data_IF_581984936597
#
_entry.id   IF_581984936597
#
_cell.length_a   1.000
_cell.length_b   1.000
_cell.length_c   1.000
_cell.angle_alpha   90.00
_cell.angle_beta   90.00
_cell.angle_gamma   90.00
#
_symmetry.space_group_name_H-M   'P 1'
#
loop_
_entity.id
_entity.type
_entity.pdbx_description
1 polymer ?
#
# COMPACT_ATOMS: atom_id res chain seq x y z
N UNK A 1 -1.72 2.46 10.99
CA UNK A 1 -2.14 3.67 12.03
C UNK A 1 -3.91 2.53 12.11
N UNK A 2 -4.00 2.64 12.65
CA UNK A 2 -5.86 2.63 12.35
C UNK A 2 -6.80 3.56 13.34
N UNK A 3 -8.03 4.53 12.49
CA UNK A 3 -8.92 5.37 12.86
C UNK A 3 -10.35 4.66 13.06
N UNK A 4 -11.02 4.66 14.30
CA UNK A 4 -12.15 4.71 14.95
C UNK A 4 -13.80 5.61 14.26
N UNK A 5 -14.32 5.09 13.64
CA UNK A 5 -15.37 6.07 13.36
C UNK A 5 -16.97 5.08 13.61
N UNK A 6 -17.65 6.42 14.79
CA UNK A 6 -18.76 5.50 15.56
C UNK A 6 -19.69 6.55 15.01
N UNK A 7 -20.74 5.12 14.52
CA UNK A 7 -22.14 5.49 14.43
C UNK A 7 -22.56 6.78 14.97
N UNK A 8 -23.28 7.54 14.82
CA UNK A 8 -24.13 8.47 15.90
C UNK A 8 -25.61 7.78 16.37
N UNK A 9 -26.25 8.42 17.12
CA UNK A 9 -27.58 7.58 17.97
C UNK A 9 -28.57 7.40 16.86
N UNK A 10 -28.68 7.74 16.10
CA UNK A 10 -29.89 8.26 15.14
C UNK A 10 -29.42 7.27 13.66
N UNK A 11 -28.25 6.48 13.52
CA UNK A 11 -27.76 5.81 12.76
C UNK A 11 -27.39 4.32 12.48
N UNK A 12 -28.37 3.88 11.92
CA UNK A 12 -28.65 2.23 12.40
C UNK A 12 -27.55 1.52 11.09
N UNK A 13 -26.81 0.58 11.22
CA UNK A 13 -26.26 -0.49 10.40
C UNK A 13 -26.25 -1.94 10.88
N UNK A 14 -26.35 -2.87 9.89
CA UNK A 14 -26.65 -3.78 10.26
C UNK A 14 -25.85 -4.84 9.63
N UNK A 15 -25.28 -6.01 9.79
CA UNK A 15 -24.41 -7.16 8.97
C UNK A 15 -25.23 -8.07 9.67
N UNK A 16 -25.79 -9.69 8.60
CA UNK A 16 -26.56 -10.26 9.02
C UNK A 16 -27.28 -10.12 10.32
N UNK A 17 -28.02 -9.69 10.61
CA UNK A 17 -29.04 -9.26 11.56
C UNK A 17 -28.16 -8.62 12.86
N UNK A 18 -27.10 -8.37 12.99
CA UNK A 18 -26.47 -8.18 14.24
C UNK A 18 -26.16 -6.48 13.58
N UNK A 19 -26.37 -5.91 14.97
CA UNK A 19 -26.30 -4.13 14.65
C UNK A 19 -24.59 -3.85 14.74
N UNK A 20 -24.16 -3.13 14.05
CA UNK A 20 -23.06 -2.51 14.01
C UNK A 20 -23.03 -1.29 15.36
N UNK A 21 -21.60 -1.10 15.69
CA UNK A 21 -21.22 0.23 16.56
C UNK A 21 -20.30 0.64 16.32
N UNK A 22 -19.40 0.73 15.69
CA UNK A 22 -18.09 1.08 15.36
C UNK A 22 -17.58 0.75 13.59
N UNK A 23 -16.48 1.22 13.34
CA UNK A 23 -16.14 1.01 12.62
C UNK A 23 -14.71 1.39 12.30
N UNK A 24 -13.59 0.53 12.16
CA UNK A 24 -11.77 0.61 12.17
C UNK A 24 -11.37 0.56 11.04
N UNK A 25 -11.01 1.57 10.74
CA UNK A 25 -10.30 1.81 9.48
C UNK A 25 -8.73 2.18 9.67
N UNK A 26 -8.29 0.92 8.66
CA UNK A 26 -6.87 0.56 8.56
C UNK A 26 -6.14 0.76 7.45
N UNK A 27 -4.76 1.28 7.38
CA UNK A 27 -4.08 2.10 6.61
C UNK A 27 -3.61 0.69 5.82
N UNK A 28 -3.08 0.59 4.22
CA UNK A 28 -2.57 -0.08 4.06
C UNK A 28 -0.99 0.32 3.23
N UNK A 29 -0.57 -1.14 3.04
CA UNK A 29 0.74 -0.86 1.86
C UNK A 29 0.79 -0.52 0.58
N UNK A 30 1.72 -0.01 0.23
CA UNK A 30 1.28 0.64 -1.42
C UNK A 30 1.12 -0.92 -2.33
N UNK A 31 1.37 -2.35 -1.93
CA UNK A 31 1.29 -3.10 -3.15
C UNK A 31 -0.49 -3.38 -2.95
N UNK A 32 -0.78 -3.47 -1.64
CA UNK A 32 -2.46 -3.72 -1.42
C UNK A 32 -3.12 -2.69 -2.65
N UNK A 33 -2.78 -1.86 -2.14
CA UNK A 33 -3.29 -0.22 -2.90
C UNK A 33 -3.26 -0.55 -4.73
N UNK A 34 -1.94 -0.77 -4.83
CA UNK A 34 -2.02 -0.75 -6.49
C UNK A 34 -3.04 -2.03 -6.79
N UNK A 35 -2.72 -2.81 -6.28
CA UNK A 35 -3.96 -4.23 -6.08
C UNK A 35 -5.50 -4.10 -6.18
N UNK A 36 -5.68 -2.84 -5.34
CA UNK A 36 -7.02 -2.38 -5.38
C UNK A 36 -7.21 -1.38 -6.27
N UNK A 37 -6.09 -0.51 -7.02
CA UNK A 37 -6.31 0.30 -8.35
C UNK A 37 -6.74 -0.67 -9.39
N UNK A 38 -5.84 -1.42 -9.01
CA UNK A 38 -6.18 -2.66 -10.28
C UNK A 38 -7.33 -3.10 -10.58
N UNK A 39 -7.68 -4.05 -9.56
CA UNK A 39 -9.26 -4.31 -9.13
C UNK A 39 -10.28 -3.26 -9.82
N UNK A 40 -10.25 -2.24 -9.42
CA UNK A 40 -11.35 -0.78 -9.74
C UNK A 40 -10.99 -0.47 -11.09
N UNK A 41 -9.95 -0.48 -11.96
CA UNK A 41 -9.87 -0.18 -13.19
C UNK A 41 -10.62 -0.93 -14.06
N UNK A 42 -10.44 -2.58 -13.70
CA UNK A 42 -10.71 -3.80 -14.30
C UNK A 42 -12.15 -4.12 -14.62
N UNK A 43 -12.49 -2.97 -13.72
CA UNK A 43 -14.44 -3.23 -13.63
C UNK A 43 -14.52 -1.60 -13.45
N UNK A 44 -14.42 -0.54 -14.33
CA UNK A 44 -14.24 0.67 -14.72
C UNK A 44 -14.30 0.50 -16.51
N UNK A 45 -15.80 1.55 -16.69
CA UNK A 45 -15.73 2.19 -17.90
C UNK A 45 -15.15 3.37 -18.51
N UNK A 46 -15.19 3.75 -17.21
CA UNK A 46 -15.03 5.18 -16.89
C UNK A 46 -13.81 6.04 -16.02
N UNK A 47 -12.73 7.33 -15.76
CA UNK A 47 -12.31 7.29 -14.65
C UNK A 47 -12.67 7.53 -13.64
N UNK A 48 -14.19 8.35 -13.79
CA UNK A 48 -14.95 8.77 -12.59
C UNK A 48 -15.24 7.02 -12.37
N UNK A 49 -15.54 6.13 -12.78
CA UNK A 49 -15.78 4.67 -12.13
C UNK A 49 -14.82 3.94 -11.54
N UNK A 50 -13.08 4.39 -11.99
CA UNK A 50 -12.41 4.19 -11.24
C UNK A 50 -12.77 4.41 -9.82
N UNK A 51 -12.76 5.75 -9.40
CA UNK A 51 -12.71 6.37 -8.93
C UNK A 51 -13.92 5.61 -7.68
N UNK A 52 -14.81 5.27 -7.74
CA UNK A 52 -16.18 4.95 -6.94
C UNK A 52 -15.93 3.56 -6.83
N UNK A 53 -14.97 2.34 -7.95
CA UNK A 53 -14.32 1.89 -7.17
C UNK A 53 -13.62 1.46 -6.77
N UNK A 54 -12.19 2.15 -6.57
CA UNK A 54 -11.17 2.01 -5.98
C UNK A 54 -12.24 2.59 -4.55
N UNK A 55 -12.62 3.65 -4.24
CA UNK A 55 -13.85 3.41 -3.10
C UNK A 55 -14.19 2.73 -2.46
N UNK A 56 -15.16 1.75 -2.93
CA UNK A 56 -15.69 0.50 -3.15
C UNK A 56 -14.42 -0.64 -2.25
N UNK A 57 -13.16 -0.98 -3.41
CA UNK A 57 -12.44 -1.71 -2.58
C UNK A 57 -11.71 -1.43 -1.78
N UNK A 58 -11.11 -0.26 -1.75
CA UNK A 58 -10.58 0.34 -0.14
C UNK A 58 -11.57 -0.09 1.04
N UNK A 59 -13.31 0.19 1.06
CA UNK A 59 -14.21 -0.12 2.05
C UNK A 59 -14.08 -2.06 2.81
N UNK A 60 -13.81 -2.67 1.93
CA UNK A 60 -13.90 -3.79 1.47
C UNK A 60 -12.38 -4.95 2.03
N UNK A 61 -11.45 -3.98 1.81
CA UNK A 61 -10.04 -4.61 2.11
C UNK A 61 -9.43 -2.98 3.69
N UNK A 62 -10.20 -2.14 3.94
CA UNK A 62 -9.84 -1.20 5.07
C UNK A 62 -10.63 -1.08 6.05
N UNK A 63 -11.81 -1.34 5.99
CA UNK A 63 -12.99 -1.40 6.85
C UNK A 63 -13.49 -2.43 7.33
N UNK A 64 -13.24 -2.96 9.30
CA UNK A 64 -13.71 -3.43 9.58
C UNK A 64 -14.94 -2.96 10.50
N UNK A 65 -15.72 -3.49 10.36
CA UNK A 65 -17.01 -3.32 11.35
C UNK A 65 -16.96 -4.05 13.02
N UNK A 66 -17.05 -3.27 13.87
CA UNK A 66 -17.16 -3.65 15.17
C UNK A 66 -18.77 -3.94 15.33
N UNK A 67 -19.22 -5.25 15.90
CA UNK A 67 -20.59 -5.29 16.27
C UNK A 67 -20.79 -4.97 17.65
N UNK A 68 -22.11 -4.90 17.84
CA UNK A 68 -22.80 -4.60 19.06
C UNK A 68 -22.05 -5.86 20.28
N UNK A 69 -22.38 -7.04 19.60
CA UNK A 69 -21.79 -8.38 19.99
C UNK A 69 -20.14 -8.72 20.62
N UNK A 70 -19.36 -7.73 20.18
CA UNK A 70 -18.28 -7.65 20.13
C UNK A 70 -17.36 -8.34 19.36
N UNK A 71 -18.03 -9.02 18.21
CA UNK A 71 -17.36 -9.68 17.22
C UNK A 71 -17.38 -8.63 16.19
N UNK A 72 -16.48 -9.17 15.10
CA UNK A 72 -15.99 -8.30 13.78
C UNK A 72 -16.31 -8.64 12.80
N UNK A 73 -16.91 -7.74 11.89
CA UNK A 73 -17.28 -8.50 10.15
C UNK A 73 -16.37 -7.69 9.27
N UNK A 74 -16.51 -7.68 7.97
CA UNK A 74 -16.28 -7.00 6.67
C UNK A 74 -16.94 -6.54 6.16
N UNK A 75 -17.11 -5.44 5.05
CA UNK A 75 -18.24 -4.86 4.46
C UNK A 75 -18.14 -6.02 3.07
N UNK A 76 -18.57 -5.86 2.83
CA UNK A 76 -19.25 -6.74 1.23
C UNK A 76 -19.53 -5.70 0.26
N UNK A 77 -19.88 -5.98 -1.03
CA UNK A 77 -20.35 -5.73 -2.30
C UNK A 77 -21.64 -5.35 -2.19
N UNK A 78 -22.63 -5.99 -0.48
CA UNK A 78 -24.33 -6.35 -0.48
C UNK A 78 -24.17 -5.31 0.75
N UNK A 79 -23.48 -5.14 1.17
CA UNK A 79 -23.28 -4.49 2.81
C UNK A 79 -23.42 -2.98 2.57
N UNK A 80 -22.33 -2.96 1.48
CA UNK A 80 -21.77 -1.29 1.26
C UNK A 80 -22.88 -0.17 0.69
N UNK A 81 -24.10 -0.87 0.08
CA UNK A 81 -25.00 0.21 0.01
C UNK A 81 -25.60 0.09 1.00
N UNK A 82 -25.94 -0.58 1.92
CA UNK A 82 -26.47 -0.30 3.09
C UNK A 82 -25.76 0.51 4.38
N UNK A 83 -24.60 1.17 4.35
CA UNK A 83 -24.12 2.54 5.13
C UNK A 83 -25.01 3.22 4.82
N UNK A 84 -25.11 4.15 6.13
CA UNK A 84 -25.84 5.66 6.11
C UNK A 84 -25.09 6.28 5.67
N UNK A 85 -25.55 7.22 4.90
CA UNK A 85 -24.97 8.28 3.99
C UNK A 85 -23.99 8.97 4.83
N UNK A 86 -24.05 9.42 5.97
CA UNK A 86 -23.37 10.29 6.89
C UNK A 86 -22.08 9.70 7.19
N UNK A 87 -22.28 8.24 8.09
CA UNK A 87 -21.07 7.03 7.93
C UNK A 87 -20.40 6.67 6.89
N UNK A 88 -20.97 6.72 5.86
CA UNK A 88 -20.27 6.74 4.08
C UNK A 88 -19.05 7.96 4.02
N UNK A 89 -19.86 8.94 4.10
CA UNK A 89 -19.22 10.47 3.79
C UNK A 89 -17.94 9.94 5.38
N UNK A 90 -18.22 9.75 6.02
CA UNK A 90 -16.85 10.35 7.57
C UNK A 90 -16.04 8.53 7.23
N UNK A 91 -16.76 7.30 6.70
CA UNK A 91 -15.57 6.32 5.94
C UNK A 91 -14.36 6.78 5.25
N UNK A 92 -14.96 7.46 4.18
CA UNK A 92 -14.50 8.24 2.71
C UNK A 92 -13.34 9.89 3.59
N UNK A 93 -13.60 10.14 4.39
CA UNK A 93 -12.65 11.17 5.19
C UNK A 93 -11.76 10.06 5.65
N UNK A 94 -12.12 9.27 6.73
CA UNK A 94 -10.79 8.78 7.53
C UNK A 94 -9.88 7.83 6.47
N UNK A 95 -10.65 7.19 5.34
CA UNK A 95 -9.63 6.42 4.97
C UNK A 95 -8.84 7.03 4.08
N UNK A 96 -9.20 8.21 3.41
CA UNK A 96 -8.07 9.38 3.03
C UNK A 96 -7.18 9.64 3.89
N UNK A 97 -7.64 10.11 5.60
CA UNK A 97 -6.82 10.73 6.68
C UNK A 97 -5.26 9.46 6.72
N UNK A 98 -6.49 7.84 6.96
CA UNK A 98 -5.31 6.89 7.19
C UNK A 98 -4.07 6.85 6.32
N UNK A 99 -4.63 7.17 4.91
CA UNK A 99 -3.01 7.12 3.91
C UNK A 99 -2.23 8.15 4.48
N UNK A 100 -2.56 9.46 4.81
CA UNK A 100 -1.96 10.69 4.50
C UNK A 100 -0.90 10.12 5.50
N UNK A 101 -1.47 10.01 6.57
CA UNK A 101 -0.82 9.82 8.29
C UNK A 101 0.21 8.46 8.20
N UNK A 102 1.16 8.69 7.43
CA UNK A 102 2.18 7.84 8.20
C UNK A 102 3.54 8.32 8.32
N UNK A 103 4.04 7.95 9.98
CA UNK A 103 4.43 8.92 10.59
C UNK A 103 5.76 8.82 9.78
N UNK A 104 6.41 9.43 8.95
CA UNK A 104 7.98 9.15 8.42
C UNK A 104 8.38 10.31 7.90
N UNK A 105 9.93 10.33 7.91
CA UNK A 105 10.26 11.34 7.09
C UNK A 105 10.09 11.31 5.17
N UNK A 106 10.62 12.33 4.65
CA UNK A 106 10.16 12.19 3.29
C UNK A 106 11.97 11.01 2.64
N UNK A 107 10.87 9.89 1.63
CA UNK A 107 11.58 9.01 1.08
C UNK A 107 12.95 9.82 0.40
N UNK A 108 14.31 9.40 0.37
CA UNK A 108 14.90 9.65 -0.59
C UNK A 108 16.60 9.02 -0.89
N UNK A 109 16.85 8.85 -2.17
CA UNK A 109 18.14 8.10 -2.52
C UNK A 109 18.98 8.95 -1.56
N UNK A 110 19.91 7.80 -1.35
CA UNK A 110 21.19 8.03 -0.52
C UNK A 110 22.02 7.84 -1.53
N UNK A 111 22.17 7.04 -2.00
CA UNK A 111 23.29 6.50 -2.97
C UNK A 111 22.75 5.97 -4.75
N UNK A 112 23.11 7.52 -5.71
CA UNK A 112 23.02 7.37 -6.90
C UNK A 112 23.22 6.34 -7.70
N UNK A 113 22.76 5.30 -7.86
CA UNK A 113 23.07 3.98 -8.85
C UNK A 113 22.60 3.80 -9.80
N UNK A 114 22.61 3.04 -10.61
CA UNK A 114 21.99 2.54 -11.83
C UNK A 114 20.68 1.13 -11.57
N UNK A 115 21.55 0.81 -10.15
CA UNK A 115 20.78 0.03 -9.89
C UNK A 115 21.11 -1.76 -10.69
N UNK A 116 21.89 -1.78 -11.64
CA UNK A 116 22.83 -2.39 -12.38
C UNK A 116 24.23 -2.92 -12.50
N UNK A 117 24.76 -1.62 -12.69
CA UNK A 117 26.61 -1.80 -12.65
C UNK A 117 26.43 -0.53 -10.93
N UNK A 118 26.17 -0.19 -10.29
CA UNK A 118 26.22 0.45 -9.36
C UNK A 118 25.00 0.59 -8.06
N UNK A 119 24.85 -0.11 -6.77
CA UNK A 119 23.67 0.08 -6.07
C UNK A 119 23.09 0.95 -6.12
N UNK A 120 21.11 1.60 -6.05
CA UNK A 120 20.61 2.68 -5.47
C UNK A 120 20.13 2.25 -3.83
N UNK A 121 20.58 3.28 -3.20
CA UNK A 121 20.52 2.89 -1.97
C UNK A 121 19.05 4.36 -1.71
N UNK A 122 18.36 3.76 -1.14
CA UNK A 122 16.93 4.82 -0.60
C UNK A 122 16.81 4.65 0.94
N UNK A 123 16.90 5.75 1.46
CA UNK A 123 16.03 5.97 3.03
C UNK A 123 14.53 5.94 2.44
N UNK A 124 14.22 4.85 3.54
CA UNK A 124 12.55 4.78 3.67
C UNK A 124 12.15 6.08 4.47
N UNK A 125 11.28 6.71 3.47
CA UNK A 125 10.30 7.32 4.68
C UNK A 125 9.90 7.44 5.88
N UNK A 126 9.50 5.37 6.32
CA UNK A 126 8.79 4.71 7.11
C UNK A 126 9.88 3.91 6.94
N UNK A 127 10.49 3.35 8.52
CA UNK A 127 10.88 2.45 8.57
C UNK A 127 10.00 1.35 8.90
N UNK A 128 10.38 0.16 8.28
CA UNK A 128 9.55 -1.23 8.47
C UNK A 128 9.93 -1.69 9.65
N UNK A 129 9.07 -2.00 10.48
CA UNK A 129 9.29 -3.02 11.82
C UNK A 129 9.85 -4.49 11.32
N UNK A 130 11.08 -4.78 11.58
CA UNK A 130 11.43 -6.45 11.46
C UNK A 130 11.35 -7.54 12.99
N UNK A 131 10.13 -6.86 13.83
CA UNK A 131 10.08 -7.39 15.24
C UNK A 131 11.34 -7.36 16.08
N UNK A 132 10.87 -7.45 17.14
CA UNK A 132 12.36 -7.12 18.50
C UNK A 132 12.73 -5.90 18.62
N UNK A 133 11.77 -5.04 18.03
CA UNK A 133 12.62 -3.36 18.07
C UNK A 133 13.23 -3.11 17.07
N UNK A 134 13.75 -4.17 16.48
CA UNK A 134 14.62 -4.02 15.14
C UNK A 134 14.12 -2.91 13.70
N UNK A 135 14.34 -2.35 13.05
CA UNK A 135 13.97 -1.22 11.85
C UNK A 135 14.56 -1.56 11.14
N UNK A 136 13.98 -1.55 9.79
CA UNK A 136 14.93 -1.65 8.27
C UNK A 136 14.61 0.22 7.86
N UNK A 137 15.64 0.59 7.82
CA UNK A 137 15.25 2.00 7.30
C UNK A 137 15.62 2.36 6.23
N UNK A 138 16.82 1.39 5.83
CA UNK A 138 17.02 1.70 4.37
C UNK A 138 17.45 0.17 3.20
N UNK A 139 17.09 0.90 2.24
CA UNK A 139 16.81 -0.18 1.25
C UNK A 139 17.92 -0.13 0.37
N UNK A 140 19.00 -1.22 0.18
CA UNK A 140 19.61 -1.24 -1.11
C UNK A 140 19.06 -2.39 -2.49
N UNK A 141 19.03 -1.57 -3.48
CA UNK A 141 18.54 -2.30 -4.31
C UNK A 141 19.29 -2.27 -5.76
N UNK A 142 19.79 -3.28 -6.32
CA UNK A 142 20.84 -3.75 -7.10
C UNK A 142 20.38 -5.30 -7.73
N UNK A 143 20.64 -5.40 -8.82
CA UNK A 143 19.97 -6.62 -9.54
C UNK A 143 21.58 -7.45 -10.04
N UNK A 144 21.50 -8.92 -9.44
CA UNK A 144 22.33 -9.73 -9.99
C UNK A 144 22.81 -10.52 -11.15
N UNK A 145 21.78 -10.74 -11.59
CA UNK A 145 21.50 -11.32 -12.62
C UNK A 145 19.79 -10.77 -13.28
N UNK A 146 19.76 -10.84 -14.55
CA UNK A 146 18.61 -10.73 -15.77
C UNK A 146 17.20 -11.14 -15.11
N UNK A 147 17.40 -12.65 -14.60
CA UNK A 147 15.87 -13.02 -13.84
C UNK A 147 15.81 -12.23 -12.90
N UNK A 148 16.48 -11.11 -12.24
CA UNK A 148 15.89 -10.22 -10.94
C UNK A 148 15.12 -9.27 -11.74
N UNK A 149 15.68 -8.75 -13.16
CA UNK A 149 14.92 -8.08 -13.54
C UNK A 149 13.82 -8.34 -15.04
N UNK A 150 13.67 -9.73 -15.02
CA UNK A 150 12.91 -10.72 -15.57
C UNK A 150 11.38 -9.91 -15.19
N UNK A 151 10.63 -10.17 -14.28
CA UNK A 151 9.61 -9.66 -14.10
C UNK A 151 9.38 -8.10 -14.36
N UNK A 152 10.14 -7.10 -14.02
CA UNK A 152 10.18 -5.65 -14.08
C UNK A 152 10.29 -5.80 -15.80
N UNK A 153 10.96 -6.18 -16.22
CA UNK A 153 11.09 -5.80 -17.79
C UNK A 153 10.08 -6.11 -18.85
N UNK A 154 9.17 -7.19 -18.14
CA UNK A 154 8.19 -7.85 -18.89
C UNK A 154 6.73 -6.87 -18.35
N UNK A 155 6.95 -6.71 -17.31
CA UNK A 155 5.34 -6.11 -17.06
C UNK A 155 4.74 -4.32 -17.53
N UNK A 156 3.87 -4.98 -18.11
CA UNK A 156 3.20 -3.83 -18.87
C UNK A 156 2.82 -2.92 -18.36
N UNK A 157 3.06 -2.12 -17.22
CA UNK A 157 2.47 -0.72 -16.31
C UNK A 157 3.95 -0.68 -15.08
N UNK A 158 4.16 0.59 -15.08
CA UNK A 158 5.07 0.95 -13.77
C UNK A 158 4.41 0.27 -12.49
N UNK A 159 3.16 0.17 -12.38
CA UNK A 159 2.92 0.05 -10.53
C UNK A 159 3.48 -2.02 -10.79
N UNK A 160 3.39 -2.57 -11.83
CA UNK A 160 3.84 -4.02 -11.72
C UNK A 160 5.37 -3.88 -12.02
N UNK A 161 6.09 -3.03 -12.59
CA UNK A 161 7.18 -2.69 -12.81
C UNK A 161 7.75 -1.75 -11.13
N UNK A 162 7.59 -1.45 -10.47
CA UNK A 162 7.77 -0.57 -9.13
C UNK A 162 7.77 -2.44 -8.33
N UNK A 163 6.83 -2.84 -8.31
CA UNK A 163 6.65 -4.13 -7.46
C UNK A 163 7.83 -5.06 -7.60
N UNK A 164 8.12 -5.45 -9.06
CA UNK A 164 9.14 -6.48 -9.50
C UNK A 164 10.37 -5.99 -8.73
N UNK A 165 10.35 -4.85 -8.85
CA UNK A 165 12.17 -3.98 -7.95
C UNK A 165 11.93 -4.41 -7.00
N UNK A 166 10.82 -3.87 -6.24
CA UNK A 166 10.61 -4.43 -4.88
C UNK A 166 11.06 -5.70 -4.60
N UNK A 167 10.57 -6.94 -5.19
CA UNK A 167 11.06 -7.94 -4.87
C UNK A 167 12.54 -7.99 -4.76
N UNK A 168 13.20 -7.05 -5.66
CA UNK A 168 14.78 -7.71 -5.34
C UNK A 168 15.87 -6.74 -3.98
N UNK A 169 14.97 -5.51 -3.36
CA UNK A 169 15.03 -5.04 -2.38
C UNK A 169 15.79 -5.77 -1.09
N UNK A 170 17.26 -5.33 -0.38
CA UNK A 170 17.69 -5.70 0.76
C UNK A 170 17.76 -4.72 1.67
N UNK A 171 17.83 -5.51 2.89
CA UNK A 171 18.14 -4.26 4.14
C UNK A 171 19.67 -3.71 3.98
N UNK A 172 19.79 -2.51 4.11
CA UNK A 172 21.08 -2.09 3.79
C UNK A 172 21.50 -1.23 5.11
N UNK A 173 20.22 -1.61 6.64
CA UNK A 173 21.30 -1.56 7.90
C UNK A 173 21.45 -2.54 8.24
N UNK A 174 22.69 -3.05 8.84
CA UNK A 174 23.37 -4.14 9.74
C UNK A 174 22.59 -4.74 10.22
N UNK A 175 22.13 -4.16 11.26
CA UNK A 175 21.37 -5.29 12.16
C UNK A 175 19.74 -6.16 12.19
N UNK A 176 20.23 -6.29 10.46
CA UNK A 176 18.96 -7.24 9.85
C UNK A 176 19.93 -7.52 8.84
N UNK A 177 20.13 -9.16 8.41
CA UNK A 177 21.11 -10.06 7.76
C UNK A 177 19.83 -10.74 6.73
N UNK A 178 19.32 -9.82 5.99
CA UNK A 178 18.01 -10.77 5.07
C UNK A 178 18.66 -10.47 3.82
N UNK A 179 18.52 -11.87 3.25
CA UNK A 179 19.08 -11.60 1.44
C UNK A 179 17.98 -11.13 0.77
N UNK A 180 16.78 -10.72 1.06
CA UNK A 180 16.02 -9.41 0.46
C UNK A 180 14.22 -9.47 1.49
N UNK A 181 13.97 -8.67 0.99
CA UNK A 181 12.40 -8.54 1.64
C UNK A 181 11.34 -9.88 1.00
N UNK A 182 10.96 -10.34 2.48
CA UNK A 182 10.10 -10.77 2.64
C UNK A 182 8.56 -10.20 2.47
N UNK A 183 7.87 -11.06 1.84
CA UNK A 183 6.42 -10.48 1.56
C UNK A 183 6.01 -9.57 2.81
N UNK A 184 6.11 -9.55 3.84
CA UNK A 184 5.49 -9.24 5.04
C UNK A 184 6.16 -7.87 5.16
N UNK A 185 7.57 -7.60 4.93
CA UNK A 185 8.09 -6.36 4.86
C UNK A 185 7.47 -5.85 3.49
N UNK A 186 7.42 -5.97 1.93
CA UNK A 186 7.18 -5.66 1.12
C UNK A 186 5.64 -5.17 1.33
N UNK A 187 5.12 -5.23 2.30
CA UNK A 187 3.29 -5.31 2.42
C UNK A 187 3.27 -4.12 3.50
N UNK A 188 4.53 -4.01 4.41
CA UNK A 188 4.52 -2.45 4.89
C UNK A 188 5.18 -1.24 4.30
N UNK A 189 5.58 -1.54 3.02
CA UNK A 189 5.74 -0.23 2.53
C UNK A 189 4.97 0.55 1.97
N UNK A 190 4.94 1.82 2.75
CA UNK A 190 3.74 2.40 2.80
C UNK A 190 3.23 3.50 1.49
N UNK A 191 2.39 3.84 0.80
CA UNK A 191 2.46 4.45 -0.13
C UNK A 191 2.78 5.73 -1.14
N UNK A 192 3.78 6.48 -0.09
CA UNK A 192 4.32 7.15 -0.09
C UNK A 192 6.04 6.77 -0.60
N UNK A 193 6.26 5.78 0.07
CA UNK A 193 7.61 5.02 -0.36
C UNK A 193 7.29 4.08 -1.51
N UNK A 194 6.18 3.66 -1.69
CA UNK A 194 5.88 2.84 -2.52
C UNK A 194 5.88 3.91 -4.78
N UNK A 195 5.41 4.86 -4.01
CA UNK A 195 4.93 5.99 -5.39
C UNK A 195 6.32 6.31 -5.72
N UNK A 196 7.36 6.49 -4.48
CA UNK A 196 8.65 6.92 -4.72
C UNK A 196 9.90 5.64 -5.60
N UNK A 197 9.43 4.86 -5.17
CA UNK A 197 9.83 3.28 -5.73
C UNK A 197 9.98 3.65 -7.13
N UNK A 198 8.43 3.34 -7.47
CA UNK A 198 7.66 3.79 -9.02
C UNK A 198 8.33 5.16 -9.68
N UNK A 199 8.41 6.01 -9.34
CA UNK A 199 8.70 7.26 -9.91
C UNK A 199 10.78 7.64 -9.86
N UNK A 200 11.54 7.28 -9.11
CA UNK A 200 12.81 7.24 -8.97
C UNK A 200 13.74 6.14 -8.61
N UNK A 201 12.89 4.86 -8.39
CA UNK A 201 14.43 3.75 -8.47
C UNK A 201 13.73 3.10 -9.78
N UNK A 202 12.60 2.31 -10.21
CA UNK A 202 12.32 1.47 -11.11
C UNK A 202 13.14 1.96 -12.37
N UNK A 203 12.71 3.27 -12.94
CA UNK A 203 13.19 3.44 -14.11
C UNK A 203 14.55 3.65 -14.73
N UNK A 204 15.26 3.57 -13.37
CA UNK A 204 16.58 3.15 -13.65
C UNK A 204 17.04 2.19 -13.48
N UNK A 205 16.38 0.69 -13.35
CA UNK A 205 16.44 -0.14 -14.04
C UNK A 205 16.15 -0.71 -15.54
N UNK A 206 15.27 0.16 -16.00
CA UNK A 206 14.28 0.23 -17.32
C UNK A 206 14.97 1.04 -18.21
N UNK A 207 15.18 2.62 -18.06
CA UNK A 207 15.51 3.93 -19.22
C UNK A 207 16.98 3.20 -19.52
N UNK A 208 17.36 2.78 -20.23
CA UNK A 208 18.13 2.70 -21.52
C UNK A 208 18.99 4.17 -21.49
N UNK A 209 20.04 4.36 -20.57
CA UNK A 209 20.73 5.76 -21.21
C UNK A 209 20.42 6.10 -22.31
N UNK A 210 19.98 7.43 -22.33
CA UNK A 210 20.05 8.12 -23.78
C UNK A 210 21.65 7.82 -24.32
N UNK A 211 21.85 7.27 -25.36
CA UNK A 211 23.27 7.26 -25.68
C UNK A 211 23.54 8.56 -25.83
N UNK A 212 24.62 9.03 -25.05
CA UNK A 212 25.25 9.86 -25.05
C UNK A 212 25.37 11.22 -26.37
#
# INVERSE_FOLDING_TARGET
>A
MTITVKLEPNEHFRIAERDAKAFQVTGVGFIQFAKMGTIAAKAAATDNDVQKNLFRERLKRQVAVEMADGSTAWLTDETIPLLPIKAALRLKQALNDVSEEQPGGTPKISIDGDGISKAVMMTLGTPLSAGDGKHITDLEFIAETLADLEDAVIADNKIDQAIAIMNIAKPASGDVNLLRLPSWALDQITMTDGLFIMTRIAPRFLEVSPAS
#
